data_IF_930820087432
#
_entry.id   IF_930820087432
#
_cell.length_a   1.000
_cell.length_b   1.000
_cell.length_c   1.000
_cell.angle_alpha   90.00
_cell.angle_beta   90.00
_cell.angle_gamma   90.00
#
_symmetry.space_group_name_H-M   'P 1'
#
loop_
_entity.id
_entity.type
_entity.pdbx_description
1 polymer ?
#
# COMPACT_ATOMS: atom_id res chain seq x y z
N UNK A 1 -7.55 -22.12 20.87
CA UNK A 1 -7.51 -20.60 21.04
C UNK A 1 -7.07 -19.69 19.44
N UNK A 2 -8.30 -19.69 18.96
CA UNK A 2 -7.94 -19.07 17.25
C UNK A 2 -7.42 -17.81 17.53
N UNK A 3 -6.62 -16.91 17.02
CA UNK A 3 -6.00 -16.13 17.26
C UNK A 3 -7.30 -15.16 16.74
N UNK A 4 -6.91 -13.49 17.38
CA UNK A 4 -8.10 -13.07 17.40
C UNK A 4 -7.85 -12.34 16.52
N UNK A 5 -7.32 -12.28 15.78
CA UNK A 5 -6.31 -11.17 14.62
C UNK A 5 -7.00 -11.83 13.18
N UNK A 6 -7.36 -13.00 13.22
CA UNK A 6 -8.41 -13.97 11.99
C UNK A 6 -9.48 -12.84 11.75
N UNK A 7 -10.12 -12.34 12.69
CA UNK A 7 -11.52 -12.21 12.45
C UNK A 7 -11.99 -10.89 12.09
N UNK A 8 -11.01 -10.06 11.78
CA UNK A 8 -11.31 -8.30 10.99
C UNK A 8 -10.60 -7.97 10.13
N UNK A 9 -10.24 -8.90 9.20
CA UNK A 9 -9.66 -9.33 7.88
C UNK A 9 -10.72 -10.39 7.09
N UNK A 10 -11.26 -9.34 5.67
CA UNK A 10 -11.92 -10.64 4.66
C UNK A 10 -10.98 -11.57 4.20
N UNK A 11 -11.91 -12.65 3.98
CA UNK A 11 -10.97 -13.50 3.60
C UNK A 11 -10.57 -13.48 2.42
N UNK A 12 -9.92 -14.37 1.53
CA UNK A 12 -9.52 -14.39 0.04
C UNK A 12 -10.82 -14.37 -0.88
N UNK A 13 -11.60 -15.30 -0.09
CA UNK A 13 -12.71 -15.78 -1.22
C UNK A 13 -13.77 -14.33 -1.55
N UNK A 14 -13.96 -13.34 -0.06
CA UNK A 14 -14.62 -12.36 0.21
C UNK A 14 -14.14 -11.51 -0.81
N UNK A 15 -12.70 -11.09 -0.67
CA UNK A 15 -11.86 -10.17 -1.30
C UNK A 15 -12.25 -10.28 -2.49
N UNK A 16 -12.41 -11.19 -3.17
CA UNK A 16 -12.18 -12.03 -4.36
C UNK A 16 -13.70 -11.61 -5.51
N UNK A 17 -14.59 -11.76 -3.94
CA UNK A 17 -16.59 -10.99 -4.07
C UNK A 17 -15.95 -9.10 -4.50
N UNK A 18 -15.49 -8.75 -3.71
CA UNK A 18 -15.19 -7.46 -3.58
C UNK A 18 -14.74 -7.08 -5.31
N UNK A 19 -13.64 -7.96 -5.41
CA UNK A 19 -12.81 -7.37 -6.81
C UNK A 19 -13.73 -7.94 -8.34
N UNK A 20 -14.46 -8.35 -8.41
CA UNK A 20 -15.66 -9.00 -9.42
C UNK A 20 -16.34 -7.85 -9.11
N UNK A 21 -17.08 -7.28 -7.82
CA UNK A 21 -18.12 -6.28 -7.98
C UNK A 21 -17.36 -4.91 -8.44
N UNK A 22 -16.09 -4.33 -8.46
CA UNK A 22 -15.62 -3.44 -8.86
C UNK A 22 -15.17 -3.42 -10.24
N UNK A 23 -15.51 -4.75 -10.39
CA UNK A 23 -15.15 -5.11 -12.35
C UNK A 23 -16.46 -4.52 -12.67
N UNK A 24 -17.36 -5.12 -12.23
CA UNK A 24 -18.85 -5.36 -12.97
C UNK A 24 -19.23 -3.68 -12.78
N UNK A 25 -19.06 -3.12 -11.58
CA UNK A 25 -19.36 -1.96 -11.94
C UNK A 25 -18.32 -0.53 -12.45
N UNK A 26 -17.18 -0.70 -13.03
CA UNK A 26 -16.36 0.13 -13.92
C UNK A 26 -16.60 -0.51 -15.11
N UNK A 27 -17.39 -1.64 -15.55
CA UNK A 27 -18.00 -2.07 -16.97
C UNK A 27 -19.28 -1.65 -17.49
N UNK A 28 -20.03 -1.42 -16.26
CA UNK A 28 -21.94 -0.84 -16.06
C UNK A 28 -22.10 0.38 -15.56
N UNK A 29 -21.41 0.84 -15.32
CA UNK A 29 -22.10 2.06 -14.29
C UNK A 29 -21.00 3.43 -15.00
N UNK A 30 -21.35 4.50 -15.40
CA UNK A 30 -20.76 5.70 -15.69
C UNK A 30 -20.00 6.15 -14.15
N UNK A 31 -19.00 5.33 -13.90
CA UNK A 31 -18.73 5.98 -12.37
C UNK A 31 -16.95 5.66 -12.56
N UNK A 32 -16.13 6.09 -12.15
CA UNK A 32 -14.71 5.82 -11.93
C UNK A 32 -14.94 5.31 -10.25
N UNK A 33 -13.88 4.23 -10.12
CA UNK A 33 -13.55 3.69 -9.06
C UNK A 33 -11.86 3.67 -9.33
N UNK A 34 -11.62 3.89 -7.95
CA UNK A 34 -10.00 4.26 -7.64
C UNK A 34 -10.03 3.12 -6.51
N UNK A 35 -9.53 1.85 -7.11
CA UNK A 35 -9.13 0.90 -5.59
C UNK A 35 -7.94 0.55 -5.88
N UNK A 36 -6.66 0.42 -5.35
CA UNK A 36 -5.32 -0.34 -5.59
C UNK A 36 -5.47 -1.43 -5.29
N UNK A 37 -6.39 -1.98 -4.09
CA UNK A 37 -5.80 -3.41 -4.00
C UNK A 37 -6.89 -4.41 -4.39
N UNK A 38 -7.65 -3.79 -4.63
CA UNK A 38 -8.75 -4.87 -5.61
C UNK A 38 -8.45 -4.64 -7.45
N UNK A 39 -7.34 -3.34 -8.00
CA UNK A 39 -7.43 -3.37 -9.09
C UNK A 39 -5.66 -3.60 -9.08
N UNK A 40 -5.12 -4.03 -8.31
CA UNK A 40 -3.99 -4.73 -8.00
C UNK A 40 -3.23 -4.79 -10.07
N UNK A 41 -3.83 -5.46 -11.02
CA UNK A 41 -3.28 -5.66 -12.06
C UNK A 41 -3.34 -4.38 -13.20
N UNK A 42 -4.07 -3.37 -12.78
CA UNK A 42 -3.99 -1.99 -13.93
C UNK A 42 -3.09 -0.94 -12.67
N UNK A 43 -2.52 -1.22 -11.66
CA UNK A 43 -1.49 -0.48 -11.04
C UNK A 43 0.01 -1.14 -10.94
N UNK A 44 0.07 -2.25 -11.21
CA UNK A 44 1.19 -3.52 -11.35
C UNK A 44 1.34 -3.99 -9.62
N UNK A 45 0.22 -3.63 -8.99
CA UNK A 45 0.66 -4.25 -7.39
C UNK A 45 0.57 -3.19 -6.40
N UNK A 46 1.19 -2.98 -5.37
CA UNK A 46 1.27 -2.30 -4.36
C UNK A 46 2.00 -1.14 -4.89
N UNK A 47 1.68 0.05 -4.67
CA UNK A 47 2.21 1.31 -4.94
C UNK A 47 2.55 2.47 -3.68
N UNK A 48 2.73 1.64 -2.53
CA UNK A 48 3.04 2.26 -1.67
C UNK A 48 4.74 2.57 -1.53
N UNK A 49 5.60 3.24 -0.75
CA UNK A 49 6.82 3.70 -0.22
C UNK A 49 7.21 4.70 -1.46
N UNK A 50 6.94 5.17 -2.38
CA UNK A 50 7.26 6.00 -3.41
C UNK A 50 7.99 5.48 -4.74
N UNK A 51 7.22 4.61 -4.50
CA UNK A 51 8.26 3.34 -5.83
C UNK A 51 7.80 4.26 -7.46
N UNK A 52 8.21 3.97 -8.65
CA UNK A 52 8.11 4.41 -9.83
C UNK A 52 6.51 4.40 -9.95
N UNK A 53 6.18 5.40 -10.22
CA UNK A 53 4.32 5.57 -10.62
C UNK A 53 3.24 5.10 -8.96
N UNK A 54 3.81 5.43 -7.54
CA UNK A 54 3.59 5.22 -6.55
C UNK A 54 3.05 6.41 -5.55
N UNK A 55 3.22 6.42 -4.39
CA UNK A 55 2.45 7.29 -3.81
C UNK A 55 3.11 7.15 -1.87
N UNK A 56 3.35 8.45 -1.43
CA UNK A 56 3.80 8.65 -0.06
C UNK A 56 2.46 9.79 0.90
N UNK A 57 2.41 8.87 2.12
CA UNK A 57 1.51 9.82 2.90
C UNK A 57 2.19 9.98 4.13
N UNK A 58 1.22 11.66 3.87
CA UNK A 58 2.03 12.81 4.69
C UNK A 58 0.76 12.83 6.08
N UNK A 59 0.94 12.39 7.07
CA UNK A 59 -0.27 12.83 8.15
C UNK A 59 -0.17 14.34 8.58
N UNK A 60 -1.24 14.59 9.57
CA UNK A 60 -1.68 15.82 9.68
C UNK A 60 -0.09 16.43 11.21
N UNK A 61 0.27 15.55 11.02
CA UNK A 61 1.62 16.07 11.99
C UNK A 61 2.97 16.17 11.64
N UNK A 62 2.74 15.96 10.04
CA UNK A 62 4.14 15.74 9.33
C UNK A 62 4.50 14.70 9.08
N UNK A 63 4.31 13.43 9.30
CA UNK A 63 4.88 12.30 9.26
C UNK A 63 4.92 11.78 8.09
N UNK A 64 6.22 10.91 7.78
CA UNK A 64 6.09 10.80 6.05
C UNK A 64 5.75 8.92 5.78
N UNK A 65 4.73 8.75 5.79
CA UNK A 65 4.20 7.16 5.73
C UNK A 65 4.63 6.46 4.48
N UNK A 66 4.62 5.59 4.34
CA UNK A 66 4.85 4.62 2.86
C UNK A 66 2.97 4.15 2.51
N UNK A 67 2.75 4.35 3.15
CA UNK A 67 1.16 4.47 3.09
C UNK A 67 0.13 4.68 3.66
N UNK A 68 -1.34 5.23 3.44
CA UNK A 68 -1.95 5.50 4.40
C UNK A 68 -2.67 4.46 5.30
N UNK A 69 -2.32 2.82 5.22
CA UNK A 69 -2.52 1.63 5.89
C UNK A 69 -1.43 1.54 6.80
N UNK A 70 -0.44 2.21 6.40
CA UNK A 70 0.96 2.39 7.03
C UNK A 70 1.42 3.28 7.78
N UNK A 71 0.84 3.87 9.37
CA UNK A 71 1.24 4.83 9.83
C UNK A 71 2.29 4.91 10.49
N UNK A 72 3.19 4.38 10.24
CA UNK A 72 4.75 3.87 10.50
C UNK A 72 5.83 4.91 9.80
N UNK A 73 6.12 6.46 10.68
CA UNK A 73 7.50 7.16 10.16
C UNK A 73 9.01 7.05 10.63
N UNK A 74 10.23 7.13 9.42
CA UNK A 74 11.34 7.68 10.08
C UNK A 74 11.64 9.12 9.70
N UNK A 75 10.77 9.56 9.05
CA UNK A 75 10.70 11.30 9.04
C UNK A 75 9.82 11.77 8.50
N UNK A 76 9.98 13.24 9.30
CA UNK A 76 8.70 14.20 9.36
C UNK A 76 8.93 15.08 9.31
N UNK A 77 8.21 15.79 7.97
CA UNK A 77 8.49 17.25 7.27
C UNK A 77 9.15 18.45 7.85
N UNK A 78 8.45 18.28 9.08
CA UNK A 78 9.14 19.88 9.71
C UNK A 78 10.12 19.57 10.41
N UNK A 79 10.44 18.17 10.98
CA UNK A 79 11.77 18.33 11.20
C UNK A 79 12.83 17.96 10.82
N UNK A 80 12.80 17.43 8.84
CA UNK A 80 14.26 17.34 8.59
C UNK A 80 14.84 18.37 8.29
N UNK A 81 16.11 18.82 8.51
CA UNK A 81 17.28 19.75 8.01
C UNK A 81 17.63 19.54 6.26
N UNK A 82 16.55 19.86 5.45
CA UNK A 82 16.85 19.35 4.07
C UNK A 82 16.01 20.31 3.18
N UNK A 83 16.67 20.99 2.13
CA UNK A 83 15.28 21.58 0.79
C UNK A 83 14.41 20.97 0.46
N UNK A 84 15.35 18.93 0.14
CA UNK A 84 14.06 18.29 -0.46
C UNK A 84 13.51 17.02 0.34
N UNK A 85 12.71 17.27 1.48
CA UNK A 85 12.53 16.47 2.43
C UNK A 85 12.01 15.31 2.11
N UNK A 86 10.79 15.94 1.20
CA UNK A 86 10.16 14.36 0.41
C UNK A 86 11.29 13.51 -0.05
N UNK A 87 12.11 14.03 -1.18
CA UNK A 87 13.26 13.52 -1.50
C UNK A 87 13.92 11.80 -0.72
N UNK A 88 14.53 13.04 -0.01
CA UNK A 88 15.28 12.11 0.89
C UNK A 88 14.75 11.28 2.13
N UNK A 89 13.24 11.04 2.38
CA UNK A 89 12.89 10.39 2.89
C UNK A 89 12.40 9.15 2.03
N UNK A 90 12.36 9.43 0.74
CA UNK A 90 11.68 8.39 -0.33
C UNK A 90 13.22 7.36 -0.44
N UNK A 91 13.96 8.28 -0.55
CA UNK A 91 15.34 7.86 -0.81
C UNK A 91 15.84 7.02 0.23
N UNK A 92 15.44 6.83 1.92
CA UNK A 92 15.79 6.49 2.77
C UNK A 92 15.37 4.73 2.62
N UNK A 93 16.74 4.70 3.62
CA UNK A 93 16.88 3.01 4.50
C UNK A 93 15.34 2.30 4.13
N UNK A 94 14.57 3.11 4.96
CA UNK A 94 13.45 2.66 5.70
C UNK A 94 11.93 2.21 4.48
N UNK A 95 12.05 3.43 3.57
CA UNK A 95 11.58 3.51 2.31
C UNK A 95 12.18 2.43 1.28
N UNK A 96 13.71 2.50 1.09
CA UNK A 96 13.99 1.33 0.32
C UNK A 96 13.68 -0.16 0.92
N UNK A 97 13.53 -0.17 2.28
CA UNK A 97 13.56 -1.52 2.58
C UNK A 97 12.25 -2.23 1.85
N UNK A 98 11.15 -1.39 2.07
CA UNK A 98 9.54 -1.13 1.91
C UNK A 98 9.33 -2.06 0.51
N UNK A 99 10.35 -0.90 -0.39
CA UNK A 99 10.09 -1.55 -1.61
C UNK A 99 11.06 -2.33 -2.66
N UNK A 100 11.80 -2.88 -1.67
CA UNK A 100 12.48 -4.24 -2.17
C UNK A 100 11.48 -5.57 -1.81
N UNK A 101 11.18 -5.36 -0.52
CA UNK A 101 10.23 -6.41 -0.42
C UNK A 101 8.95 -6.59 -0.90
N UNK A 102 7.95 -5.45 -1.40
CA UNK A 102 7.05 -5.42 -2.91
C UNK A 102 8.25 -6.17 -4.05
N UNK A 103 9.05 -5.84 -4.80
CA UNK A 103 9.58 -6.78 -5.29
C UNK A 103 9.95 -8.10 -5.22
N UNK A 104 9.92 -8.30 -4.24
CA UNK A 104 10.02 -10.15 -3.76
C UNK A 104 8.81 -10.83 -3.73
N UNK A 105 7.82 -9.84 -3.51
CA UNK A 105 6.35 -10.42 -3.14
C UNK A 105 5.49 -9.98 -4.34
N UNK A 106 6.04 -9.70 -5.92
CA UNK A 106 5.26 -9.00 -7.06
C UNK A 106 4.87 -10.53 -7.64
N UNK A 107 4.94 -11.17 -7.35
CA UNK A 107 4.02 -12.78 -8.06
C UNK A 107 2.72 -12.69 -8.57
N UNK A 108 1.77 -12.03 -7.39
CA UNK A 108 0.22 -11.92 -7.70
C UNK A 108 0.36 -10.27 -7.28
N UNK A 109 -0.21 -9.64 -8.33
CA UNK A 109 -0.60 -8.54 -7.99
C UNK A 109 -2.01 -7.89 -7.62
N UNK A 110 -2.93 -9.22 -7.28
CA UNK A 110 -4.24 -9.29 -5.89
C UNK A 110 -4.27 -9.68 -4.80
N UNK A 111 -2.91 -10.10 -4.49
CA UNK A 111 -1.99 -10.32 -3.32
C UNK A 111 -0.76 -9.65 -2.81
N UNK A 112 -0.44 -8.01 -3.30
CA UNK A 112 0.61 -7.11 -3.26
C UNK A 112 1.28 -6.28 -2.02
N UNK A 113 0.24 -6.73 -0.81
CA UNK A 113 0.43 -5.51 0.65
C UNK A 113 1.60 -6.49 1.30
N UNK A 114 1.80 -6.32 1.62
CA UNK A 114 3.64 -6.90 2.68
C UNK A 114 2.90 -6.65 4.10
N UNK A 115 2.12 -5.91 4.63
CA UNK A 115 1.07 -6.08 5.49
C UNK A 115 -0.22 -6.96 6.02
N UNK A 116 -0.86 -6.95 4.80
CA UNK A 116 -2.29 -7.74 5.16
C UNK A 116 -1.70 -9.05 4.22
N UNK A 117 -1.44 -9.11 3.04
CA UNK A 117 -0.88 -9.92 2.24
C UNK A 117 0.20 -11.52 2.69
N UNK A 118 1.13 -10.43 3.20
CA UNK A 118 2.67 -10.64 3.15
C UNK A 118 3.35 -10.63 4.69
N UNK A 119 2.70 -10.44 6.00
CA UNK A 119 2.56 -10.14 7.15
C UNK A 119 4.06 -10.39 7.43
N UNK A 120 4.74 -11.93 6.96
CA UNK A 120 6.01 -12.09 7.33
C UNK A 120 7.22 -11.61 7.25
N UNK A 121 7.24 -10.52 5.94
CA UNK A 121 8.42 -9.73 5.33
C UNK A 121 8.69 -8.52 6.30
N UNK A 122 7.82 -8.07 7.31
CA UNK A 122 8.46 -6.78 8.09
C UNK A 122 8.65 -7.11 9.37
#
# INVERSE_FOLDING_TARGET
MQPAVLLVLITPEQRKQVAHKTWEWLTTRPIFIADFWNSGPLVQGCIAAGRPNGYIHITHEGDICPCVFMMYSAHNIHKMDSETPLIDAVKSDFFAKIRKGQREKENNPLAPCQIVDHPEVL
#
